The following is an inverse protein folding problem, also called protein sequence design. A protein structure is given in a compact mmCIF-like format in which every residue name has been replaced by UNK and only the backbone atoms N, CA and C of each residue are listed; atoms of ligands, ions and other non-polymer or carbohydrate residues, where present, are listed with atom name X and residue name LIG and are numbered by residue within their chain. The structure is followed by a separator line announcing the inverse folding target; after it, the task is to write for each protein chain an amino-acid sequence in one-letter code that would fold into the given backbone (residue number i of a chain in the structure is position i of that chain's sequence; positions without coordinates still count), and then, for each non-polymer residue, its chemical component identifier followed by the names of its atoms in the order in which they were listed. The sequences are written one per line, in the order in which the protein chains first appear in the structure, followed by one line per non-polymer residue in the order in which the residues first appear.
data_IF_022339376029
#
_entry.id   IF_022339376029
#
_cell.length_a   1.000
_cell.length_b   1.000
_cell.length_c   1.000
_cell.angle_alpha   90.00
_cell.angle_beta   90.00
_cell.angle_gamma   90.00
#
_symmetry.space_group_name_H-M   'P 1'
#
loop_
_entity.id
_entity.type
_entity.pdbx_description
1 polymer ?
#
# COMPACT_ATOMS: atom_id res chain seq x y z
N UNK A 1 4.80 36.59 -41.73
CA UNK A 1 3.50 35.76 -41.18
C UNK A 1 3.54 35.06 -40.23
N UNK A 2 2.36 35.86 -39.59
CA UNK A 2 2.24 35.25 -38.58
C UNK A 2 1.56 33.71 -38.42
N UNK A 3 1.82 32.78 -38.31
CA UNK A 3 0.77 31.68 -38.10
C UNK A 3 -0.04 31.87 -36.80
N UNK A 4 -1.60 32.23 -37.05
CA UNK A 4 -2.64 32.05 -35.56
C UNK A 4 -1.96 30.83 -34.99
N UNK A 5 -1.91 30.53 -33.83
CA UNK A 5 -2.02 29.27 -33.52
C UNK A 5 -3.91 28.92 -32.91
N UNK A 6 -4.35 27.98 -33.68
CA UNK A 6 -5.53 27.36 -33.62
C UNK A 6 -5.58 27.53 -32.50
N UNK A 7 -6.77 28.20 -31.54
CA UNK A 7 -7.98 27.63 -30.56
C UNK A 7 -8.34 26.23 -30.70
N UNK A 8 -7.29 25.32 -29.55
CA UNK A 8 -7.51 24.18 -29.44
C UNK A 8 -8.86 24.31 -28.19
N UNK A 9 -9.48 23.56 -28.31
CA UNK A 9 -11.16 23.96 -27.55
C UNK A 9 -10.58 23.43 -25.82
N UNK A 10 -10.95 24.20 -25.31
CA UNK A 10 -11.12 23.55 -23.72
C UNK A 10 -12.04 22.05 -22.99
N UNK A 11 -11.91 21.10 -23.80
CA UNK A 11 -12.62 20.31 -23.53
C UNK A 11 -11.21 19.41 -23.53
N UNK A 12 -10.23 19.02 -23.00
CA UNK A 12 -9.79 17.90 -21.93
C UNK A 12 -8.75 19.09 -20.74
N UNK A 13 -9.04 19.72 -20.01
CA UNK A 13 -8.37 19.83 -18.54
C UNK A 13 -7.92 18.66 -18.05
N UNK A 14 -6.90 17.60 -19.03
CA UNK A 14 -6.06 17.42 -18.25
C UNK A 14 -4.91 17.61 -17.37
N UNK A 15 -5.04 17.02 -16.06
CA UNK A 15 -4.10 17.81 -15.09
C UNK A 15 -2.58 18.07 -16.11
N UNK A 16 -2.44 18.80 -16.35
CA UNK A 16 -1.03 18.83 -17.06
C UNK A 16 0.00 19.58 -15.85
N UNK A 17 0.86 18.88 -15.87
CA UNK A 17 2.20 18.95 -14.51
C UNK A 17 3.32 19.13 -15.19
N UNK A 18 3.38 19.68 -15.27
CA UNK A 18 4.81 20.96 -15.87
C UNK A 18 6.20 20.89 -14.76
N UNK A 19 7.38 20.22 -14.90
CA UNK A 19 8.62 20.53 -14.47
C UNK A 19 9.36 20.40 -15.01
N UNK A 20 10.61 21.23 -14.16
CA UNK A 20 12.01 21.47 -15.06
C UNK A 20 12.91 20.50 -14.24
N UNK A 21 13.23 19.49 -15.56
CA UNK A 21 14.59 18.97 -15.07
C UNK A 21 16.26 19.25 -15.40
N UNK A 22 16.89 18.74 -14.43
CA UNK A 22 18.03 19.09 -14.83
C UNK A 22 18.91 18.45 -16.06
N UNK A 23 19.93 19.33 -16.99
CA UNK A 23 20.27 18.23 -17.88
C UNK A 23 20.66 16.94 -17.62
N UNK A 24 21.40 16.98 -16.94
CA UNK A 24 21.79 15.65 -16.46
C UNK A 24 20.43 14.28 -16.23
N UNK A 25 19.51 14.85 -15.67
CA UNK A 25 18.40 14.02 -15.38
C UNK A 25 17.67 13.82 -16.51
N UNK A 26 17.61 15.11 -17.44
CA UNK A 26 17.10 14.80 -19.00
C UNK A 26 17.51 13.71 -19.73
N UNK A 27 19.30 14.11 -19.88
CA UNK A 27 19.65 12.82 -20.94
C UNK A 27 19.60 11.51 -19.93
N UNK A 28 19.54 11.24 -18.92
CA UNK A 28 19.06 10.00 -18.31
C UNK A 28 17.74 9.63 -18.78
N UNK A 29 16.90 10.28 -18.61
CA UNK A 29 15.40 9.82 -18.80
C UNK A 29 15.51 9.19 -20.20
N UNK A 30 15.94 10.12 -21.58
CA UNK A 30 16.25 10.08 -22.83
C UNK A 30 16.68 8.51 -23.02
N UNK A 31 17.96 8.21 -22.30
CA UNK A 31 18.40 6.89 -22.67
C UNK A 31 17.32 5.98 -21.90
N UNK A 32 17.06 6.35 -20.91
CA UNK A 32 16.10 5.22 -20.03
C UNK A 32 15.12 5.11 -21.25
N UNK A 33 14.46 5.86 -21.75
CA UNK A 33 13.34 5.88 -22.77
C UNK A 33 13.53 4.84 -24.27
N UNK A 34 14.54 5.37 -24.55
CA UNK A 34 15.27 4.17 -25.79
C UNK A 34 15.82 3.15 -25.37
N UNK A 35 16.13 2.55 -24.03
CA UNK A 35 16.53 1.30 -23.63
C UNK A 35 15.18 0.15 -23.14
N UNK A 36 14.00 1.49 -23.06
CA UNK A 36 12.94 0.50 -22.66
C UNK A 36 11.85 0.38 -24.26
N UNK A 37 12.64 1.32 -25.48
CA UNK A 37 11.84 0.80 -26.56
C UNK A 37 10.38 2.34 -26.73
N UNK A 38 10.46 3.42 -25.46
CA UNK A 38 9.42 4.08 -25.77
C UNK A 38 9.87 5.20 -26.55
N UNK A 39 8.86 5.53 -27.18
CA UNK A 39 8.98 7.06 -28.53
C UNK A 39 9.18 8.23 -27.94
N UNK A 40 8.96 8.69 -26.92
CA UNK A 40 9.01 9.72 -25.97
C UNK A 40 9.37 9.74 -24.76
N UNK A 41 10.12 10.98 -24.55
CA UNK A 41 10.61 10.97 -23.20
C UNK A 41 9.61 11.22 -22.22
N UNK A 42 8.70 11.50 -22.63
CA UNK A 42 6.93 12.09 -21.82
C UNK A 42 6.23 10.84 -21.64
N UNK A 43 6.54 9.80 -22.41
CA UNK A 43 5.76 9.03 -22.26
C UNK A 43 6.29 8.09 -21.34
N UNK A 44 7.83 8.11 -21.22
CA UNK A 44 8.46 7.30 -19.96
C UNK A 44 8.25 7.91 -18.93
N UNK A 45 8.72 9.50 -18.63
CA UNK A 45 8.55 10.25 -17.47
C UNK A 45 6.90 9.55 -16.97
N UNK A 46 6.04 9.70 -17.56
CA UNK A 46 4.90 9.60 -17.04
C UNK A 46 4.52 7.65 -16.31
N UNK A 47 5.48 6.96 -17.33
CA UNK A 47 5.05 5.48 -16.98
C UNK A 47 5.87 5.16 -15.18
N UNK A 48 7.33 6.21 -15.52
CA UNK A 48 7.74 5.93 -14.41
C UNK A 48 7.34 6.48 -13.04
N UNK A 49 6.29 7.86 -13.04
CA UNK A 49 5.44 8.65 -12.02
C UNK A 49 4.29 7.57 -11.70
N UNK A 50 3.34 6.95 -12.55
CA UNK A 50 2.86 6.05 -12.48
C UNK A 50 3.02 4.77 -11.45
N UNK A 51 4.41 4.48 -11.68
CA UNK A 51 5.28 3.36 -11.36
C UNK A 51 5.61 3.72 -9.90
N UNK A 52 5.94 5.06 -9.88
CA UNK A 52 6.36 5.66 -8.45
C UNK A 52 4.97 5.77 -7.61
N UNK A 53 3.92 6.20 -7.86
CA UNK A 53 2.67 6.61 -7.37
C UNK A 53 1.67 4.69 -6.84
N UNK A 54 1.76 4.17 -7.88
CA UNK A 54 1.40 2.81 -7.77
C UNK A 54 2.54 2.15 -6.60
N UNK A 55 3.29 2.15 -6.78
CA UNK A 55 4.40 1.25 -6.00
C UNK A 55 4.41 1.85 -4.26
N UNK A 56 3.50 4.02 -4.37
CA UNK A 56 3.93 3.95 -3.10
C UNK A 56 3.04 3.70 -2.19
N UNK A 57 1.77 3.94 -2.67
CA UNK A 57 -0.45 3.37 -2.31
C UNK A 57 0.15 2.13 -2.14
N UNK A 58 0.78 0.92 -2.70
CA UNK A 58 1.28 -0.26 -1.99
C UNK A 58 1.79 -0.55 -0.87
N UNK A 59 2.62 0.27 -0.70
CA UNK A 59 3.87 0.36 0.70
C UNK A 59 3.11 0.97 1.55
N UNK A 60 2.32 2.10 1.73
CA UNK A 60 1.23 2.48 2.36
C UNK A 60 0.54 1.34 2.91
N UNK A 61 -0.16 1.10 1.94
CA UNK A 61 -1.04 0.13 2.14
C UNK A 61 -0.55 -1.21 3.02
N UNK A 62 0.17 -1.97 2.66
CA UNK A 62 0.99 -2.90 3.01
C UNK A 62 1.57 -2.86 4.78
N UNK A 63 1.59 -1.07 4.74
CA UNK A 63 2.08 -0.52 6.31
C UNK A 63 0.65 -0.68 7.33
N UNK A 64 0.04 -0.05 6.36
CA UNK A 64 -1.79 -0.23 6.60
C UNK A 64 -1.87 -2.06 7.26
N UNK A 65 -2.06 -2.51 6.33
CA UNK A 65 -2.27 -3.79 6.75
C UNK A 65 -1.42 -4.38 7.71
N UNK A 66 0.03 -4.25 7.85
CA UNK A 66 0.85 -5.03 8.98
C UNK A 66 0.81 -3.89 10.95
N UNK A 67 -0.27 -2.92 10.43
CA UNK A 67 -0.37 -2.44 11.67
C UNK A 67 -1.67 -3.04 11.94
N UNK A 68 -2.71 -2.88 11.21
CA UNK A 68 -3.93 -3.72 11.24
C UNK A 68 -3.85 -4.87 11.80
N UNK A 69 -2.95 -5.99 11.46
CA UNK A 69 -3.09 -7.36 11.51
C UNK A 69 -2.21 -7.67 13.10
N UNK A 70 -1.20 -6.35 13.54
CA UNK A 70 -0.63 -6.52 14.90
C UNK A 70 -1.67 -5.95 15.67
N UNK A 71 -2.85 -5.10 15.76
CA UNK A 71 -3.95 -4.70 16.20
C UNK A 71 -4.77 -5.46 16.61
N UNK A 72 -5.05 -6.34 15.54
CA UNK A 72 -6.04 -7.75 15.80
C UNK A 72 -5.43 -8.84 16.41
N UNK A 73 -4.28 -9.02 16.49
CA UNK A 73 -3.80 -9.76 17.02
C UNK A 73 -3.69 -9.14 18.93
N UNK A 74 -3.32 -8.03 18.68
CA UNK A 74 -2.90 -7.52 20.34
C UNK A 74 -4.66 -7.54 21.04
N UNK A 75 -5.49 -7.58 20.05
CA UNK A 75 -7.35 -7.51 20.62
C UNK A 75 -7.22 -9.13 20.53
N UNK A 76 -6.60 -9.86 19.84
CA UNK A 76 -7.03 -11.40 20.10
C UNK A 76 -6.71 -12.08 21.24
N UNK A 77 -5.10 -11.52 21.77
CA UNK A 77 -4.62 -11.88 23.11
C UNK A 77 -5.29 -11.57 24.28
N UNK A 78 -5.71 -10.21 24.03
CA UNK A 78 -6.37 -10.07 25.37
C UNK A 78 -8.06 -10.47 25.52
N UNK A 79 -8.49 -10.91 24.33
CA UNK A 79 -9.74 -11.91 24.56
C UNK A 79 -9.68 -13.02 25.22
N UNK A 80 -8.05 -13.86 24.48
CA UNK A 80 -7.65 -15.07 25.04
C UNK A 80 -7.51 -14.76 26.57
N UNK A 81 -6.76 -13.71 26.90
CA UNK A 81 -6.41 -13.79 28.26
C UNK A 81 -8.18 -13.20 29.49
N UNK A 82 -8.41 -12.67 29.06
CA UNK A 82 -9.92 -12.30 29.85
C UNK A 82 -10.79 -13.26 29.87
N UNK A 83 -10.26 -14.10 28.70
CA UNK A 83 -11.44 -15.56 28.68
C UNK A 83 -11.15 -16.80 29.60
N UNK A 84 -9.79 -16.64 29.88
CA UNK A 84 -8.81 -17.61 30.50
C UNK A 84 -9.18 -16.96 31.71
N UNK A 85 -9.10 -15.79 32.31
CA UNK A 85 -9.63 -15.20 33.51
C UNK A 85 -10.82 -15.83 33.90
N UNK A 86 -12.13 -15.39 32.82
CA UNK A 86 -13.42 -15.52 33.30
C UNK A 86 -13.62 -17.18 33.62
N UNK A 87 -13.27 -18.20 32.73
CA UNK A 87 -12.76 -19.46 32.61
C UNK A 87 -12.29 -20.39 34.22
N UNK A 88 -11.20 -19.68 34.94
CA UNK A 88 -10.47 -20.21 36.05
C UNK A 88 -11.00 -19.85 36.22
N UNK A 89 -11.22 -18.16 37.12
CA UNK A 89 -11.47 -17.35 38.34
C UNK A 89 -13.18 -17.66 38.92
N UNK A 90 -13.94 -17.21 37.61
CA UNK A 90 -15.39 -17.11 38.02
C UNK A 90 -15.86 -18.73 37.62
N UNK A 91 -16.15 -19.51 36.60
CA UNK A 91 -16.36 -20.54 36.15
C UNK A 91 -15.74 -22.00 37.16
N UNK A 92 -14.72 -21.43 37.98
CA UNK A 92 -13.47 -22.43 38.18
C UNK A 92 -13.07 -23.92 37.40
N UNK A 93 -12.64 -23.50 36.40
CA UNK A 93 -12.57 -24.37 35.43
C UNK A 93 -10.88 -25.01 35.78
N UNK A 94 -10.32 -26.13 35.51
CA UNK A 94 -9.21 -26.47 35.82
C UNK A 94 -8.14 -25.43 34.34
N UNK A 95 -7.13 -25.25 34.93
CA UNK A 95 -6.26 -25.03 33.73
C UNK A 95 -6.15 -25.39 32.84
N UNK A 96 -6.47 -27.01 32.57
CA UNK A 96 -5.74 -27.60 31.25
C UNK A 96 -6.96 -27.43 30.67
N UNK A 97 -8.17 -27.80 31.14
CA UNK A 97 -9.72 -27.25 29.87
C UNK A 97 -9.93 -26.09 29.97
N UNK A 98 -9.30 -25.17 30.58
CA UNK A 98 -9.67 -23.70 30.11
C UNK A 98 -8.72 -23.31 28.97
N UNK A 99 -7.45 -23.97 28.83
CA UNK A 99 -6.35 -23.70 27.57
C UNK A 99 -6.73 -24.46 26.43
N UNK A 100 -7.69 -25.72 26.75
CA UNK A 100 -8.01 -26.62 25.90
C UNK A 100 -9.47 -25.68 25.33
N UNK A 101 -10.13 -25.45 25.56
CA UNK A 101 -11.69 -24.65 25.20
C UNK A 101 -10.79 -23.43 24.47
N UNK A 102 -10.15 -22.54 25.09
CA UNK A 102 -9.34 -21.35 24.37
C UNK A 102 -9.11 -22.15 23.27
N UNK A 103 -8.54 -22.72 22.90
CA UNK A 103 -7.44 -22.88 21.44
C UNK A 103 -8.45 -23.90 20.55
N UNK A 104 -9.37 -24.84 21.06
CA UNK A 104 -10.52 -25.18 20.35
C UNK A 104 -11.72 -24.58 20.00
N UNK A 105 -12.00 -23.15 20.63
CA UNK A 105 -12.97 -21.88 20.64
C UNK A 105 -12.23 -20.46 19.76
N UNK A 106 -11.04 -20.20 19.82
CA UNK A 106 -10.60 -19.25 19.16
C UNK A 106 -9.52 -19.46 18.01
N UNK A 107 -9.96 -18.57 16.82
CA UNK A 107 -8.76 -18.86 15.64
C UNK A 107 -7.30 -18.56 15.97
N UNK A 108 -6.59 -19.40 16.03
CA UNK A 108 -5.34 -19.61 15.78
C UNK A 108 -4.91 -18.49 14.60
N UNK A 109 -3.82 -17.33 14.65
CA UNK A 109 -3.39 -16.36 13.82
C UNK A 109 -2.87 -17.60 13.09
N UNK A 110 -2.92 -17.42 12.09
CA UNK A 110 -2.13 -18.27 10.59
C UNK A 110 -0.71 -17.89 10.68
N UNK A 111 0.43 -18.22 11.40
CA UNK A 111 1.89 -18.07 10.95
C UNK A 111 2.22 -18.57 9.72
N UNK A 112 2.45 -17.41 9.16
CA UNK A 112 3.09 -17.60 7.72
C UNK A 112 4.72 -17.68 7.41
#
# INVERSE_FOLDING_TARGET
MKKALKNTPDAVRRNLVTFELSPEAFDALERDAKKHGVRSHHQRAREIMIDYLANRDSVELRAMLAALESKVMGVAELVRRDTYAVLVHAARMDNEKAKAWIREGMYEPVER
#
